data_IF_710715161758
#
_entry.id   IF_710715161758
#
_cell.length_a   1.000
_cell.length_b   1.000
_cell.length_c   1.000
_cell.angle_alpha   90.00
_cell.angle_beta   90.00
_cell.angle_gamma   90.00
#
_symmetry.space_group_name_H-M   'P 1'
#
loop_
_entity.id
_entity.type
_entity.pdbx_description
1 polymer ?
#
# COMPACT_ATOMS: atom_id res chain seq x y z
N UNK A 1 19.47 -1.08 3.39
CA UNK A 1 17.98 -0.10 3.19
C UNK A 1 17.66 -1.46 2.65
N UNK A 2 16.30 -1.68 2.95
CA UNK A 2 15.39 -2.41 2.67
C UNK A 2 13.98 -1.97 1.79
N UNK A 3 14.00 -2.48 0.68
CA UNK A 3 12.76 -2.36 -0.25
C UNK A 3 11.92 -3.70 -0.26
N UNK A 4 10.28 -2.65 0.26
CA UNK A 4 9.73 -4.04 0.28
C UNK A 4 8.05 -3.79 -0.52
N UNK A 5 8.13 -4.62 -1.89
CA UNK A 5 6.97 -3.88 -2.49
C UNK A 5 5.79 -4.53 -1.99
N UNK A 6 4.81 -3.91 -1.58
CA UNK A 6 3.39 -4.38 -1.25
C UNK A 6 2.50 -4.58 -1.97
N UNK A 7 2.53 -4.24 -3.08
CA UNK A 7 1.45 -4.21 -3.96
C UNK A 7 2.19 -3.58 -5.69
N UNK A 8 2.13 -4.46 -6.92
CA UNK A 8 2.35 -4.08 -7.97
C UNK A 8 1.25 -4.25 -9.23
N UNK A 9 0.04 -4.29 -8.90
CA UNK A 9 -0.73 -3.68 -9.75
C UNK A 9 -1.34 -3.25 -10.52
N UNK A 10 -2.02 -2.91 -11.18
CA UNK A 10 -2.30 -1.48 -12.13
C UNK A 10 -3.26 -0.93 -10.72
N UNK A 11 -4.29 0.58 -11.31
CA UNK A 11 -5.13 1.14 -11.15
C UNK A 11 -6.72 0.25 -10.66
N UNK A 12 -6.93 -1.16 -10.99
CA UNK A 12 -8.08 -1.25 -10.38
C UNK A 12 -7.56 -3.01 -10.11
N UNK A 13 -6.16 -3.32 -9.58
CA UNK A 13 -5.14 -4.34 -8.92
C UNK A 13 -5.93 -5.88 -10.25
N UNK A 14 -5.50 -6.94 -9.97
CA UNK A 14 -5.70 -8.38 -10.59
C UNK A 14 -6.23 -9.31 -9.99
N UNK A 15 -7.35 -9.94 -9.99
CA UNK A 15 -7.86 -10.00 -10.84
C UNK A 15 -9.26 -8.81 -10.96
N UNK A 16 -9.66 -8.12 -12.52
CA UNK A 16 -10.38 -7.14 -12.37
C UNK A 16 -11.93 -7.56 -11.64
N UNK A 17 -12.36 -6.57 -10.74
CA UNK A 17 -13.47 -6.79 -9.95
C UNK A 17 -14.71 -7.16 -10.52
N UNK A 18 -14.82 -6.81 -12.19
CA UNK A 18 -15.38 -7.25 -13.13
C UNK A 18 -15.34 -8.57 -14.30
N UNK A 19 -14.05 -8.98 -13.91
CA UNK A 19 -13.73 -10.68 -14.37
C UNK A 19 -14.51 -11.51 -14.76
N UNK A 20 -15.58 -11.63 -15.04
CA UNK A 20 -16.63 -12.19 -15.15
C UNK A 20 -16.49 -13.44 -16.31
N UNK A 21 -15.38 -13.95 -16.91
CA UNK A 21 -15.21 -14.77 -17.75
C UNK A 21 -13.95 -15.55 -17.65
N UNK A 22 -13.71 -15.36 -16.59
CA UNK A 22 -12.16 -16.26 -15.93
C UNK A 22 -11.50 -15.88 -16.86
N UNK A 23 -10.59 -14.84 -17.45
CA UNK A 23 -10.05 -14.47 -18.30
C UNK A 23 -8.74 -14.26 -17.44
N UNK A 24 -8.44 -14.53 -16.62
CA UNK A 24 -7.31 -14.91 -15.45
C UNK A 24 -6.98 -16.02 -14.14
N UNK A 25 -5.88 -17.07 -14.34
CA UNK A 25 -6.24 -18.36 -13.99
C UNK A 25 -5.80 -17.93 -12.44
N UNK A 26 -7.08 -17.67 -11.76
CA UNK A 26 -7.45 -17.81 -10.28
C UNK A 26 -6.24 -18.77 -9.71
N UNK A 27 -5.79 -19.96 -10.14
CA UNK A 27 -5.13 -20.69 -9.00
C UNK A 27 -3.78 -20.28 -9.38
N UNK A 28 -3.04 -19.42 -10.10
CA UNK A 28 -1.84 -19.17 -10.12
C UNK A 28 -2.07 -17.82 -9.04
N UNK A 29 -1.42 -17.93 -7.78
CA UNK A 29 -1.42 -17.14 -7.04
C UNK A 29 -0.80 -15.82 -7.44
N UNK A 30 0.22 -15.70 -8.58
CA UNK A 30 0.90 -14.63 -8.99
C UNK A 30 -0.11 -13.68 -10.11
N UNK A 31 -0.92 -14.07 -10.77
CA UNK A 31 -2.41 -13.65 -10.92
C UNK A 31 -2.72 -12.01 -10.00
N UNK A 32 -2.99 -12.51 -8.74
CA UNK A 32 -3.50 -11.56 -7.39
C UNK A 32 -2.41 -10.38 -7.00
N UNK A 33 -2.85 -9.28 -7.54
CA UNK A 33 -2.44 -8.44 -7.49
C UNK A 33 -3.00 -6.93 -6.90
N UNK A 34 -2.35 -6.39 -5.51
CA UNK A 34 -2.95 -5.45 -5.16
C UNK A 34 -2.48 -3.99 -5.80
N UNK A 35 -3.07 -3.41 -5.35
CA UNK A 35 -2.61 -1.75 -6.04
C UNK A 35 -1.07 -1.48 -5.22
N UNK A 36 -1.05 -0.54 -6.32
CA UNK A 36 0.75 -0.13 -5.79
C UNK A 36 1.05 0.77 -4.53
N UNK A 37 1.93 0.19 -4.21
CA UNK A 37 2.41 0.88 -2.80
C UNK A 37 3.52 -0.09 -2.34
N UNK A 38 4.84 0.88 -1.65
CA UNK A 38 5.57 -0.06 -1.57
C UNK A 38 6.68 0.31 0.58
N UNK A 39 7.05 -0.37 1.20
CA UNK A 39 7.74 0.13 2.23
C UNK A 39 9.48 0.46 2.17
N UNK A 40 9.62 1.28 2.45
CA UNK A 40 11.32 0.92 2.69
C UNK A 40 11.91 1.34 3.39
N UNK A 41 12.32 0.72 4.57
CA UNK A 41 13.44 0.67 5.25
C UNK A 41 14.44 0.76 5.52
N UNK A 42 15.02 2.32 5.91
CA UNK A 42 15.99 2.87 6.27
C UNK A 42 16.81 3.00 7.68
N UNK A 43 18.08 2.15 8.10
CA UNK A 43 18.25 2.35 8.84
C UNK A 43 16.81 2.24 10.38
N UNK A 44 16.85 2.83 11.54
CA UNK A 44 15.61 2.57 11.99
C UNK A 44 14.11 3.52 11.65
N UNK A 45 14.14 3.82 10.32
CA UNK A 45 13.17 4.29 9.86
C UNK A 45 11.91 3.48 8.64
N UNK A 46 10.63 3.60 8.82
CA UNK A 46 10.22 3.28 7.94
C UNK A 46 9.32 4.03 6.86
N UNK A 47 9.29 4.00 5.61
CA UNK A 47 8.89 4.89 5.26
C UNK A 47 7.75 4.12 4.12
N UNK A 48 6.53 4.56 4.03
CA UNK A 48 5.12 4.22 3.08
C UNK A 48 5.85 5.26 1.61
N UNK A 49 5.70 4.34 0.53
CA UNK A 49 5.38 5.42 -0.52
C UNK A 49 4.49 4.49 -1.22
N UNK A 50 2.82 5.82 -1.42
CA UNK A 50 1.62 5.90 -1.70
C UNK A 50 0.77 5.00 -0.51
N UNK A 51 -0.11 5.28 -0.51
CA UNK A 51 -1.67 4.78 0.49
C UNK A 51 -2.52 3.73 -0.33
N UNK A 52 -2.46 2.42 -0.92
CA UNK A 52 -3.15 2.09 -2.04
C UNK A 52 -4.66 1.66 -1.36
N UNK A 53 -5.47 1.46 -1.83
CA UNK A 53 -6.83 1.16 -1.69
C UNK A 53 -6.70 -0.14 -0.43
N UNK A 54 -5.72 -1.12 -1.07
CA UNK A 54 -5.55 -2.31 -0.16
C UNK A 54 -4.52 -2.12 0.81
N UNK A 55 -4.52 -1.13 1.78
CA UNK A 55 -3.22 -0.67 2.51
C UNK A 55 -3.44 -1.55 3.60
N UNK A 56 -4.67 -1.78 4.12
CA UNK A 56 -5.05 -2.41 5.54
C UNK A 56 -4.01 -3.75 4.97
N UNK A 57 -4.63 -4.33 4.01
CA UNK A 57 -3.80 -5.87 3.87
C UNK A 57 -2.66 -6.21 4.01
N UNK A 58 -2.17 -4.87 3.36
CA UNK A 58 -0.55 -4.94 2.88
C UNK A 58 0.51 -4.92 3.69
N UNK A 59 0.01 -3.73 4.76
CA UNK A 59 0.29 -4.16 5.77
C UNK A 59 0.13 -4.87 7.26
N UNK A 60 -0.92 -5.40 7.14
CA UNK A 60 -1.14 -7.15 8.06
C UNK A 60 -0.04 -7.57 7.17
N UNK A 61 -0.31 -8.12 5.81
CA UNK A 61 0.51 -9.21 5.10
C UNK A 61 2.60 -8.51 5.91
N UNK A 62 2.51 -7.61 5.48
CA UNK A 62 4.05 -7.15 5.88
C UNK A 62 4.14 -7.45 7.49
N UNK A 63 3.11 -7.24 8.39
CA UNK A 63 3.75 -7.24 9.74
C UNK A 63 4.20 -6.00 10.04
N UNK A 64 3.97 -4.83 9.61
CA UNK A 64 4.48 -3.74 9.51
C UNK A 64 3.45 -2.74 10.50
N UNK A 65 3.83 -2.68 11.62
CA UNK A 65 2.95 -2.08 12.56
C UNK A 65 3.57 -0.54 12.91
N UNK A 66 4.21 -0.17 12.12
CA UNK A 66 5.10 1.39 12.50
C UNK A 66 5.28 1.89 10.88
N UNK A 67 4.96 3.32 10.93
CA UNK A 67 5.55 3.88 9.81
C UNK A 67 5.85 5.15 10.16
N UNK A 68 7.08 5.91 9.73
CA UNK A 68 7.72 7.08 10.11
C UNK A 68 7.09 8.12 9.21
N UNK A 69 7.26 7.83 7.89
CA UNK A 69 7.03 9.16 7.07
C UNK A 69 5.96 8.26 5.88
N UNK A 70 4.77 9.09 5.16
CA UNK A 70 4.13 8.55 3.88
C UNK A 70 4.97 9.86 2.70
N UNK A 71 5.18 9.71 1.65
CA UNK A 71 5.45 9.91 0.81
C UNK A 71 4.63 9.85 -0.19
N UNK A 72 3.35 10.81 -1.13
CA UNK A 72 2.60 10.58 -2.64
C UNK A 72 3.39 10.66 -3.39
N UNK A 73 3.45 9.93 -4.51
CA UNK A 73 4.22 10.12 -5.90
C UNK A 73 2.86 11.15 -6.88
N UNK A 74 1.75 10.77 -6.68
CA UNK A 74 0.95 11.62 -7.48
C UNK A 74 -0.61 11.00 -6.36
N UNK A 75 -1.46 12.25 -6.80
CA UNK A 75 -3.17 12.14 -5.83
C UNK A 75 -4.23 11.03 -6.66
N UNK A 76 -3.31 10.52 -7.50
CA UNK A 76 -4.83 9.52 -8.18
C UNK A 76 -5.04 8.42 -6.83
N UNK A 77 -6.39 8.07 -7.32
CA UNK A 77 -7.46 7.35 -5.89
C UNK A 77 -6.71 6.38 -5.59
N UNK A 78 -5.98 5.15 -6.76
CA UNK A 78 -5.37 4.45 -6.24
C UNK A 78 -3.90 4.06 -5.39
N UNK A 79 -3.58 5.79 -5.29
CA UNK A 79 -2.32 5.65 -4.72
C UNK A 79 -2.53 6.37 -3.53
N UNK A 80 -4.01 6.97 -3.32
CA UNK A 80 -4.08 7.84 -2.37
C UNK A 80 -5.24 7.37 -1.17
N UNK A 81 -6.06 6.44 -1.76
CA UNK A 81 -7.47 6.02 -1.00
C UNK A 81 -7.01 5.22 0.44
N UNK A 82 -5.62 4.55 0.85
CA UNK A 82 -5.67 3.71 1.85
C UNK A 82 -5.56 4.89 2.79
N UNK A 83 -4.85 6.39 2.65
CA UNK A 83 -4.80 7.26 3.75
C UNK A 83 -5.13 7.05 4.72
N UNK A 84 -6.84 6.65 5.17
CA UNK A 84 -7.46 6.70 6.72
C UNK A 84 -6.87 5.19 7.22
N UNK A 85 -6.60 4.42 6.61
CA UNK A 85 -6.04 3.35 7.21
C UNK A 85 -4.72 3.43 7.88
N UNK A 86 -4.01 4.89 7.63
CA UNK A 86 -2.88 5.26 8.51
C UNK A 86 -3.33 5.44 9.56
N UNK A 87 -4.07 5.82 9.87
CA UNK A 87 -4.99 6.48 11.80
C UNK A 87 -5.05 5.24 12.48
N UNK A 88 -4.82 4.25 12.02
CA UNK A 88 -4.87 3.08 12.85
C UNK A 88 -3.31 2.88 13.58
N UNK A 89 -2.41 2.89 12.84
CA UNK A 89 -0.61 3.26 13.20
C UNK A 89 -0.30 4.67 13.54
N UNK A 90 -1.13 5.53 13.29
CA UNK A 90 -0.74 6.55 14.11
C UNK A 90 -1.48 6.73 15.58
N UNK A 91 -2.55 5.92 15.83
CA UNK A 91 -3.18 5.78 17.16
C UNK A 91 -1.94 4.60 18.18
N UNK A 92 -2.28 3.82 17.03
CA UNK A 92 -1.39 2.74 17.88
C UNK A 92 0.21 2.90 18.29
N UNK A 93 0.86 3.55 17.78
CA UNK A 93 1.96 4.44 18.20
C UNK A 93 2.09 5.41 18.78
N UNK A 94 1.28 6.23 18.94
CA UNK A 94 0.86 7.49 20.12
C UNK A 94 1.86 8.73 19.18
N UNK A 95 1.69 8.82 17.75
CA UNK A 95 2.85 9.23 17.03
C UNK A 95 1.83 10.33 15.48
N UNK A 96 2.35 11.37 15.21
CA UNK A 96 1.46 12.38 13.93
C UNK A 96 2.82 11.73 12.73
N UNK A 97 2.21 10.97 12.38
CA UNK A 97 2.75 10.59 10.72
C UNK A 97 3.09 11.83 9.87
N UNK A 98 4.18 12.08 9.47
CA UNK A 98 4.41 13.48 8.56
C UNK A 98 3.91 12.66 6.81
N UNK A 99 2.82 13.84 6.31
CA UNK A 99 2.75 12.96 4.87
C UNK A 99 3.47 13.88 4.09
N UNK A 100 4.01 13.81 2.76
CA UNK A 100 4.75 14.46 1.86
C UNK A 100 4.06 14.20 0.09
N UNK A 101 3.68 15.10 0.27
CA UNK A 101 2.92 15.55 -1.23
C UNK A 101 3.30 16.10 -2.19
N UNK A 102 3.01 16.09 -4.02
CA UNK A 102 3.27 17.08 -5.07
C UNK A 102 2.61 18.38 -4.53
N UNK A 103 2.59 19.47 -4.75
CA UNK A 103 2.14 19.98 -4.98
C UNK A 103 1.19 20.81 -6.35
#
# INVERSE_FOLDING_TARGET
MKIRILGCGGSFGSPLAWDKNGNINIKNLKNFRTRSSVLIYIKNKILLIDTSPDLRQQLYNAKCTNIDAVLFTHMHSDHTAGLPDMRSISLINKKIIPAYMPE
#
